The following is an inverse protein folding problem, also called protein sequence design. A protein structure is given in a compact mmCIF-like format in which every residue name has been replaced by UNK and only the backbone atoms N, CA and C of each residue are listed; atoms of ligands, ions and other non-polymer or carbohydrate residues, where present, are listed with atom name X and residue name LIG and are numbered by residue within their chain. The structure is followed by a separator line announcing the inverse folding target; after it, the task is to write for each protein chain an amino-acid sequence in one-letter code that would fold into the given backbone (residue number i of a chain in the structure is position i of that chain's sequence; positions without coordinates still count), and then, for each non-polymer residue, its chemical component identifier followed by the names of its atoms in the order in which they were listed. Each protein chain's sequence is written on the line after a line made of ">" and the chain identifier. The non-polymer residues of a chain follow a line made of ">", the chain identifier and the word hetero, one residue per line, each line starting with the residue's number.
data_IF_163218063171
#
_entry.id   IF_163218063171
#
_cell.length_a   1.000
_cell.length_b   1.000
_cell.length_c   1.000
_cell.angle_alpha   90.00
_cell.angle_beta   90.00
_cell.angle_gamma   90.00
#
_symmetry.space_group_name_H-M   'P 1'
#
loop_
_entity.id
_entity.type
_entity.pdbx_description
1 polymer ?
#
# COMPACT_ATOMS: atom_id res chain seq x y z
N UNK A 1 -43.87 -26.39 5.60
CA UNK A 1 -42.63 -25.12 6.11
C UNK A 1 -42.81 -23.70 5.17
N UNK A 2 -43.24 -22.65 5.67
CA UNK A 2 -42.89 -21.60 4.41
C UNK A 2 -41.63 -21.44 4.50
N UNK A 3 -41.29 -21.57 3.21
CA UNK A 3 -39.63 -21.51 2.41
C UNK A 3 -39.17 -20.03 3.06
N UNK A 4 -39.70 -18.92 2.75
CA UNK A 4 -39.78 -17.58 3.07
C UNK A 4 -39.32 -17.16 4.39
N UNK A 5 -40.25 -18.01 5.70
CA UNK A 5 -39.74 -17.77 7.05
C UNK A 5 -38.49 -18.72 7.32
N UNK A 6 -38.32 -19.74 6.44
CA UNK A 6 -37.02 -20.20 6.90
C UNK A 6 -35.94 -19.80 6.64
N UNK A 7 -36.09 -19.50 5.15
CA UNK A 7 -34.83 -18.81 4.56
C UNK A 7 -34.36 -17.10 5.66
N UNK A 8 -35.57 -16.55 5.87
CA UNK A 8 -35.19 -15.24 6.45
C UNK A 8 -34.77 -15.78 7.95
N UNK A 9 -34.48 -16.98 8.88
CA UNK A 9 -34.27 -17.53 10.09
C UNK A 9 -32.83 -17.99 9.86
N UNK A 10 -32.75 -18.09 8.59
CA UNK A 10 -30.99 -18.71 8.39
C UNK A 10 -30.14 -17.56 8.25
N UNK A 11 -31.15 -16.43 7.18
CA UNK A 11 -30.07 -15.70 6.83
C UNK A 11 -29.75 -14.27 8.02
N UNK A 12 -30.60 -14.51 9.12
CA UNK A 12 -30.60 -13.99 10.31
C UNK A 12 -29.39 -14.53 11.30
N UNK A 13 -28.76 -15.65 10.99
CA UNK A 13 -27.68 -16.19 11.19
C UNK A 13 -26.71 -15.60 10.98
N UNK A 14 -26.37 -15.01 9.37
CA UNK A 14 -25.52 -14.93 8.99
C UNK A 14 -24.61 -13.20 9.74
N UNK A 15 -24.60 -13.13 10.97
CA UNK A 15 -24.84 -11.74 11.65
C UNK A 15 -23.94 -10.78 11.29
N UNK A 16 -23.03 -11.12 11.19
CA UNK A 16 -22.07 -9.69 10.47
C UNK A 16 -22.43 -9.00 9.29
N UNK A 17 -22.84 -10.13 8.29
CA UNK A 17 -23.25 -9.45 6.82
C UNK A 17 -23.70 -8.04 6.49
N UNK A 18 -24.76 -7.30 7.61
CA UNK A 18 -25.35 -5.93 7.41
C UNK A 18 -24.16 -5.08 7.56
N UNK A 19 -23.39 -5.00 7.97
CA UNK A 19 -22.18 -4.12 8.66
C UNK A 19 -21.89 -3.26 7.67
N UNK A 20 -21.87 -2.35 7.92
CA UNK A 20 -21.66 -1.41 6.68
C UNK A 20 -20.73 -0.43 7.30
N UNK A 21 -19.60 0.32 6.15
CA UNK A 21 -18.85 1.68 6.97
C UNK A 21 -19.89 2.91 6.67
N UNK A 22 -19.38 3.44 7.75
CA UNK A 22 -19.85 5.38 7.74
C UNK A 22 -20.63 5.66 6.81
N UNK A 23 -21.37 6.05 5.93
CA UNK A 23 -21.56 6.84 4.86
C UNK A 23 -20.88 8.44 4.71
N UNK A 24 -20.51 9.01 4.10
CA UNK A 24 -19.14 10.13 3.69
C UNK A 24 -18.25 10.31 4.48
N UNK A 25 -17.74 8.88 5.12
CA UNK A 25 -16.49 8.58 5.64
C UNK A 25 -15.59 8.47 4.58
N UNK A 26 -14.10 8.90 4.68
CA UNK A 26 -12.80 8.26 3.99
C UNK A 26 -12.73 7.05 4.42
N UNK A 27 -12.52 6.42 3.52
CA UNK A 27 -11.72 4.94 3.95
C UNK A 27 -10.58 4.39 3.28
N UNK A 28 -9.76 3.93 4.37
CA UNK A 28 -8.35 3.96 3.59
C UNK A 28 -8.71 1.78 4.08
N UNK A 29 -7.99 1.23 2.80
CA UNK A 29 -8.57 -0.10 2.82
C UNK A 29 -7.11 -0.78 3.23
N UNK A 30 -6.22 -1.23 4.02
CA UNK A 30 -5.28 -1.59 4.09
C UNK A 30 -4.66 -3.24 3.95
N UNK A 31 -4.26 -3.90 3.26
CA UNK A 31 -3.82 -5.19 3.00
C UNK A 31 -2.10 -5.49 3.30
N UNK A 32 -1.91 -6.38 3.86
CA UNK A 32 -0.62 -7.26 5.05
C UNK A 32 -0.55 -8.26 4.75
N UNK A 33 1.18 -8.77 3.83
CA UNK A 33 0.98 -9.74 3.92
C UNK A 33 1.29 -10.59 4.97
N UNK A 34 0.78 -11.91 5.00
CA UNK A 34 0.61 -13.21 5.98
C UNK A 34 1.88 -13.91 6.41
N UNK A 35 2.94 -13.74 7.34
CA UNK A 35 4.30 -14.25 6.76
C UNK A 35 5.12 -13.99 6.24
N UNK A 36 5.14 -13.20 5.47
CA UNK A 36 6.18 -12.49 4.41
C UNK A 36 7.49 -12.52 4.66
N UNK A 37 8.01 -12.30 6.59
CA UNK A 37 9.00 -12.17 6.56
C UNK A 37 9.61 -13.48 6.37
N UNK A 38 9.20 -14.78 7.20
CA UNK A 38 9.89 -16.19 6.44
C UNK A 38 10.13 -16.52 5.21
N UNK A 39 8.84 -15.86 4.73
CA UNK A 39 8.14 -15.95 2.68
C UNK A 39 9.73 -15.08 2.12
N UNK A 40 9.99 -14.04 2.31
CA UNK A 40 11.05 -13.32 1.77
C UNK A 40 12.39 -13.80 2.47
N UNK A 41 12.92 -14.09 3.27
CA UNK A 41 13.94 -14.40 3.35
C UNK A 41 14.49 -15.22 2.83
N UNK A 42 13.95 -16.64 2.61
CA UNK A 42 14.57 -17.34 1.71
C UNK A 42 14.56 -17.47 0.14
N UNK A 43 13.96 -16.07 -0.28
CA UNK A 43 13.64 -16.02 -1.60
C UNK A 43 14.30 -14.69 -2.61
N UNK A 44 14.45 -13.68 -1.67
CA UNK A 44 14.57 -12.40 -1.80
C UNK A 44 16.03 -11.83 -1.43
N UNK A 45 16.87 -11.28 -1.89
CA UNK A 45 17.92 -10.48 -1.16
C UNK A 45 17.26 -9.33 -0.13
N UNK A 46 18.23 -9.43 0.91
CA UNK A 46 18.26 -8.24 1.95
C UNK A 46 18.82 -7.59 2.02
N UNK A 47 18.46 -6.56 3.01
CA UNK A 47 16.99 -5.86 3.13
C UNK A 47 16.20 -5.82 2.33
N UNK A 48 16.49 -5.49 0.87
CA UNK A 48 15.38 -5.03 0.04
C UNK A 48 15.68 -5.94 -1.06
N UNK A 49 14.89 -6.12 -2.37
CA UNK A 49 15.04 -6.72 -3.02
C UNK A 49 14.23 -5.79 -4.92
N UNK A 50 14.57 -5.69 -5.59
CA UNK A 50 14.08 -4.98 -6.66
C UNK A 50 12.78 -6.21 -7.18
N UNK A 51 13.06 -7.33 -7.40
CA UNK A 51 11.88 -8.11 -7.97
C UNK A 51 10.98 -7.68 -6.84
N UNK A 52 11.15 -8.43 -5.38
CA UNK A 52 9.91 -8.43 -4.23
C UNK A 52 9.34 -6.63 -4.77
N UNK A 53 10.15 -5.47 -4.48
CA UNK A 53 9.69 -4.20 -4.47
C UNK A 53 8.97 -4.82 -5.95
N UNK A 54 8.85 -4.56 -7.30
CA UNK A 54 7.98 -4.52 -8.47
C UNK A 54 7.03 -5.57 -8.27
N UNK A 55 6.77 -6.64 -7.83
CA UNK A 55 5.81 -7.33 -7.40
C UNK A 55 5.03 -6.84 -6.38
N UNK A 56 5.11 -6.20 -5.70
CA UNK A 56 4.55 -5.07 -4.12
C UNK A 56 3.65 -4.31 -5.24
N UNK A 57 4.83 -3.77 -6.06
CA UNK A 57 4.01 -2.02 -6.91
C UNK A 57 3.07 -3.12 -7.96
N UNK A 58 3.04 -3.98 -8.65
CA UNK A 58 2.53 -4.40 -9.25
C UNK A 58 0.72 -5.16 -8.74
N UNK A 59 0.81 -5.46 -7.86
CA UNK A 59 -0.36 -5.92 -6.83
C UNK A 59 -1.08 -4.61 -6.48
N UNK A 60 -0.24 -3.65 -5.92
CA UNK A 60 -0.80 -2.25 -5.28
C UNK A 60 -1.20 -1.51 -6.77
N UNK A 61 -0.57 -1.52 -8.01
CA UNK A 61 -1.56 -1.28 -9.15
C UNK A 61 -2.84 -1.95 -9.11
N UNK A 62 -2.98 -2.87 -8.97
CA UNK A 62 -4.61 -3.84 -9.38
C UNK A 62 -5.24 -3.57 -8.47
N UNK A 63 -4.83 -3.48 -6.92
CA UNK A 63 -5.66 -2.95 -6.06
C UNK A 63 -6.38 -1.49 -6.33
N UNK A 64 -5.39 -0.61 -6.69
CA UNK A 64 -5.72 0.76 -7.09
C UNK A 64 -7.05 0.76 -8.14
N UNK A 65 -6.67 0.03 -9.00
CA UNK A 65 -7.57 -0.60 -9.69
C UNK A 65 -8.96 -0.70 -10.02
N UNK A 66 -8.95 -2.12 -9.27
CA UNK A 66 -10.25 -2.49 -8.68
C UNK A 66 -10.51 -2.06 -7.64
N UNK A 67 -10.67 -1.38 -6.89
CA UNK A 67 -11.24 -0.85 -5.39
C UNK A 67 -11.65 0.40 -5.89
N UNK A 68 -11.35 1.04 -7.46
CA UNK A 68 -11.39 2.50 -7.71
C UNK A 68 -11.03 3.68 -6.73
N UNK A 69 -9.72 3.34 -5.87
CA UNK A 69 -9.01 4.11 -5.30
C UNK A 69 -8.65 5.48 -5.73
N UNK A 70 -8.36 6.17 -5.44
CA UNK A 70 -7.69 7.32 -6.00
C UNK A 70 -6.18 7.93 -5.39
N UNK A 71 -5.62 7.14 -4.10
CA UNK A 71 -4.46 6.67 -3.99
C UNK A 71 -3.83 5.67 -3.54
N UNK A 72 -2.98 5.35 -3.88
CA UNK A 72 -2.48 3.84 -2.96
C UNK A 72 -0.55 4.15 -3.06
N UNK A 73 -0.60 3.31 -1.44
CA UNK A 73 0.78 3.80 -1.38
C UNK A 73 1.49 2.15 -0.76
N UNK A 74 2.84 1.70 -0.99
CA UNK A 74 2.87 0.31 -0.55
C UNK A 74 4.46 0.40 0.14
N UNK A 75 4.66 -0.36 1.38
CA UNK A 75 6.26 -0.09 1.90
C UNK A 75 6.19 -1.94 2.42
N UNK A 76 7.01 -2.12 2.07
CA UNK A 76 7.30 -4.08 2.63
C UNK A 76 6.03 -4.75 1.78
N UNK A 77 5.86 -5.49 2.85
CA UNK A 77 4.27 -6.40 2.32
C UNK A 77 2.86 -5.83 2.55
N UNK A 78 2.60 -4.25 3.25
CA UNK A 78 1.91 -3.49 3.37
C UNK A 78 1.23 -2.51 2.12
N UNK A 79 0.27 -2.99 1.91
CA UNK A 79 -0.57 -1.63 0.81
C UNK A 79 -1.44 -1.00 1.43
N UNK A 80 -1.51 0.28 1.19
CA UNK A 80 -2.92 1.05 1.56
C UNK A 80 -3.33 1.86 0.82
N UNK A 81 -4.94 1.46 0.27
CA UNK A 81 -5.39 2.21 -0.58
C UNK A 81 -6.23 3.08 -0.28
N UNK A 82 -6.50 4.47 -0.75
CA UNK A 82 -7.40 5.66 -0.25
C UNK A 82 -8.77 5.30 -1.02
N UNK A 83 -9.95 5.52 -0.47
CA UNK A 83 -11.09 5.57 -1.54
C UNK A 83 -11.90 7.17 -0.64
N UNK A 84 -12.11 7.64 -1.24
CA UNK A 84 -12.87 9.00 -1.12
C UNK A 84 -14.53 8.92 -0.29
N UNK A 85 -14.73 9.75 0.35
CA UNK A 85 -16.30 10.02 0.89
C UNK A 85 -17.52 9.39 0.03
N UNK A 86 -17.42 9.62 -1.23
CA UNK A 86 -18.77 9.21 -2.31
C UNK A 86 -18.45 7.97 -2.67
N UNK A 87 -17.16 7.00 -2.22
CA UNK A 87 -16.65 5.74 -2.72
C UNK A 87 -18.33 4.79 -2.11
N UNK A 88 -19.07 4.03 -2.70
CA UNK A 88 -19.53 2.94 -2.19
C UNK A 88 -19.52 1.96 -2.58
N UNK A 89 -18.42 1.05 -3.22
CA UNK A 89 -18.11 0.34 -3.53
C UNK A 89 -18.56 -0.69 -2.91
N UNK A 90 -19.32 -2.19 -3.44
CA UNK A 90 -20.07 -3.37 -2.42
C UNK A 90 -21.70 -2.74 -1.51
N UNK A 91 -21.77 -1.10 -1.61
CA UNK A 91 -22.31 -1.09 -0.72
C UNK A 91 -22.12 -0.48 0.13
N UNK A 92 -20.77 -0.34 0.38
CA UNK A 92 -19.85 -0.30 1.54
C UNK A 92 -20.09 -0.95 2.40
N UNK A 93 -19.86 -2.84 1.95
CA UNK A 93 -20.24 -3.88 3.13
C UNK A 93 -18.66 -4.32 3.92
N UNK A 94 -18.61 -4.21 4.69
CA UNK A 94 -17.43 -4.64 5.25
C UNK A 94 -17.23 -5.79 5.43
N UNK A 95 -17.69 -6.94 5.04
CA UNK A 95 -16.85 -8.03 5.38
C UNK A 95 -16.96 -8.11 3.24
N UNK A 96 -17.41 -7.77 2.75
CA UNK A 96 -16.97 -7.60 1.37
C UNK A 96 -15.64 -6.90 0.76
N UNK A 97 -15.37 -6.06 1.63
CA UNK A 97 -14.12 -5.35 1.13
C UNK A 97 -13.24 -5.70 1.69
N UNK A 98 -13.28 -6.21 3.19
CA UNK A 98 -11.91 -7.01 3.91
C UNK A 98 -11.79 -8.17 2.93
N UNK A 99 -12.48 -8.90 2.49
CA UNK A 99 -12.46 -10.32 1.84
C UNK A 99 -11.84 -10.51 0.72
N UNK A 100 -12.69 -9.21 -0.26
CA UNK A 100 -12.29 -9.67 -1.39
C UNK A 100 -10.89 -8.28 -1.87
N UNK A 101 -10.48 -7.28 -1.30
CA UNK A 101 -9.40 -6.61 -1.22
C UNK A 101 -8.17 -8.11 -0.74
N UNK A 102 -8.15 -8.63 0.48
CA UNK A 102 -7.29 -9.79 0.55
C UNK A 102 -7.29 -10.23 -0.39
N UNK A 103 -8.32 -11.15 -0.83
CA UNK A 103 -8.42 -11.86 -2.26
C UNK A 103 -7.74 -11.65 -2.71
N UNK A 104 -7.74 -10.30 -3.72
CA UNK A 104 -7.10 -9.62 -5.08
C UNK A 104 -5.87 -9.57 -4.49
N UNK A 105 -5.30 -9.28 -3.87
CA UNK A 105 -3.65 -9.11 -3.19
C UNK A 105 -3.32 -10.21 -3.41
N UNK A 106 -3.83 -11.62 -2.64
CA UNK A 106 -3.34 -12.69 -2.41
C UNK A 106 -3.72 -13.54 -4.11
N UNK A 107 -4.13 -13.16 -4.67
CA UNK A 107 -4.44 -14.13 -6.51
C UNK A 107 -3.30 -13.16 -7.34
N UNK A 108 -2.95 -11.73 -6.95
CA UNK A 108 -2.64 -10.86 -8.04
C UNK A 108 -0.65 -11.57 -7.51
N UNK A 109 -0.60 -11.38 -6.48
CA UNK A 109 0.84 -11.53 -5.16
C UNK A 109 1.29 -13.62 -6.38
N UNK A 110 -0.13 -14.10 -5.94
CA UNK A 110 0.48 -15.34 -5.78
C UNK A 110 0.87 -15.91 -7.78
N UNK A 111 -0.28 -15.28 -8.36
CA UNK A 111 0.39 -15.36 -9.91
C UNK A 111 1.80 -14.82 -10.43
N UNK A 112 1.88 -13.84 -9.96
CA UNK A 112 3.20 -12.89 -10.44
C UNK A 112 4.69 -13.79 -9.99
N UNK A 113 4.13 -14.07 -8.78
CA UNK A 113 5.45 -14.84 -8.06
C UNK A 113 5.44 -15.98 -7.93
N UNK A 114 4.78 -16.68 -8.97
CA UNK A 114 4.72 -18.40 -9.16
C UNK A 114 4.24 -19.25 -7.29
N UNK A 115 4.08 -18.73 -6.34
CA UNK A 115 4.13 -19.40 -5.07
C UNK A 115 3.13 -18.79 -3.90
N UNK A 116 2.30 -19.73 -3.76
CA UNK A 116 1.12 -19.30 -2.57
C UNK A 116 1.38 -18.18 -2.01
N UNK A 117 0.84 -17.24 -1.54
CA UNK A 117 1.01 -16.50 -0.21
C UNK A 117 -0.61 -15.84 0.11
N UNK A 118 -0.58 -15.21 1.18
CA UNK A 118 -1.84 -14.68 1.69
C UNK A 118 -1.81 -12.96 2.43
N UNK A 119 -2.69 -12.77 1.90
CA UNK A 119 -2.51 -11.41 1.96
C UNK A 119 -4.04 -11.31 3.38
N UNK A 120 -4.22 -10.90 4.59
CA UNK A 120 -5.02 -10.32 5.36
C UNK A 120 -5.38 -8.74 4.99
N UNK A 121 -7.12 -8.24 5.24
CA UNK A 121 -7.19 -6.58 5.41
C UNK A 121 -8.34 -6.27 6.20
N UNK A 122 -7.51 -5.06 6.31
CA UNK A 122 -8.18 -4.30 7.43
C UNK A 122 -9.16 -2.75 6.92
N UNK A 123 -9.90 -2.08 7.74
CA UNK A 123 -10.14 -1.13 7.59
C UNK A 123 -9.77 0.25 8.23
N UNK A 124 -9.53 0.96 7.87
CA UNK A 124 -8.99 2.95 8.50
C UNK A 124 -10.55 3.56 8.04
N UNK A 125 -11.29 4.45 8.76
CA UNK A 125 -12.28 5.47 8.12
C UNK A 125 -11.87 6.41 9.15
N UNK A 126 -11.86 7.73 8.29
CA UNK A 126 -11.74 9.03 8.65
C UNK A 126 -12.61 9.82 8.31
N UNK A 127 -12.68 11.30 9.11
CA UNK A 127 -13.94 11.73 8.90
C UNK A 127 -13.63 13.15 7.92
N UNK A 128 -12.10 13.58 8.22
CA UNK A 128 -11.93 14.99 7.03
C UNK A 128 -10.53 14.60 6.41
N UNK A 129 -10.22 15.14 5.68
CA UNK A 129 -9.04 15.36 4.42
C UNK A 129 -7.60 15.21 5.39
N UNK A 130 -7.78 15.83 6.61
CA UNK A 130 -6.39 15.93 7.52
C UNK A 130 -6.53 14.89 8.44
N UNK A 131 -7.32 14.01 8.64
CA UNK A 131 -7.00 12.86 9.14
C UNK A 131 -6.36 12.18 8.10
N UNK A 132 -7.02 11.85 6.84
CA UNK A 132 -6.15 10.83 6.16
C UNK A 132 -4.47 11.21 5.87
N UNK A 133 -4.46 12.50 5.56
CA UNK A 133 -2.94 13.25 5.49
C UNK A 133 -2.31 12.83 6.59
N UNK A 134 -2.52 12.78 8.01
CA UNK A 134 -1.86 11.87 9.10
C UNK A 134 -2.01 10.47 8.91
N UNK A 135 -2.31 9.84 8.81
CA UNK A 135 -2.79 8.63 8.39
C UNK A 135 -1.88 8.18 7.21
N UNK A 136 -1.23 8.50 6.41
CA UNK A 136 -0.46 8.33 5.41
C UNK A 136 1.25 8.77 5.92
N UNK A 137 0.92 9.93 6.61
CA UNK A 137 2.49 10.64 7.24
C UNK A 137 2.67 9.67 8.17
N UNK A 138 2.31 8.76 8.82
CA UNK A 138 1.82 7.93 10.01
C UNK A 138 2.30 6.62 9.49
N UNK A 139 2.09 6.38 8.10
CA UNK A 139 2.88 4.73 7.00
C UNK A 139 3.69 5.32 7.14
N UNK A 140 3.99 6.33 6.44
CA UNK A 140 5.09 6.86 5.81
C UNK A 140 6.61 7.07 7.10
N UNK A 141 5.92 7.47 8.24
CA UNK A 141 6.88 7.30 9.40
C UNK A 141 7.39 6.09 10.07
N UNK A 142 6.79 5.27 10.22
CA UNK A 142 7.02 3.85 10.29
C UNK A 142 7.52 3.11 8.65
N UNK A 143 7.65 3.22 7.70
CA UNK A 143 8.07 2.62 6.88
C UNK A 143 9.78 3.01 6.72
N UNK A 144 9.95 4.36 6.96
CA UNK A 144 11.06 4.80 7.37
C UNK A 144 11.85 4.00 8.60
N UNK A 145 11.33 3.89 9.79
CA UNK A 145 11.59 3.22 10.96
C UNK A 145 12.00 1.78 10.73
N UNK A 146 11.21 1.21 9.95
CA UNK A 146 11.49 -0.47 9.33
C UNK A 146 12.41 -0.25 8.79
N UNK A 147 12.91 0.55 7.81
CA UNK A 147 13.98 0.39 7.07
C UNK A 147 15.40 0.73 7.49
N UNK A 148 15.18 1.66 8.45
CA UNK A 148 16.40 2.07 9.22
C UNK A 148 16.96 0.53 9.73
N UNK A 149 16.00 0.02 10.19
CA UNK A 149 15.94 -1.19 11.32
C UNK A 149 16.31 -1.97 10.88
N UNK A 150 15.69 -2.70 9.33
CA UNK A 150 16.07 -3.72 8.61
C UNK A 150 17.09 -3.52 7.62
N UNK A 151 17.48 -2.06 7.49
CA UNK A 151 19.10 -2.19 6.83
C UNK A 151 20.31 -2.83 8.34
N UNK A 152 20.08 -1.56 9.46
CA UNK A 152 21.40 -2.39 10.47
C UNK A 152 21.07 -3.90 10.41
N UNK A 153 19.97 -4.45 11.16
CA UNK A 153 19.60 -5.73 10.94
C UNK A 153 20.74 -6.35 10.56
N UNK A 154 20.32 -6.73 8.84
CA UNK A 154 20.63 -7.16 7.75
C UNK A 154 21.74 -7.31 7.54
N UNK A 155 22.62 -5.89 7.67
CA UNK A 155 24.44 -5.56 7.76
C UNK A 155 25.13 -6.34 9.20
N UNK A 156 24.30 -6.08 10.34
CA UNK A 156 24.71 -7.20 11.46
C UNK A 156 24.88 -8.49 10.81
N UNK A 157 23.82 -9.28 9.77
CA UNK A 157 23.94 -10.31 9.61
C UNK A 157 24.33 -10.98 8.94
N UNK A 158 24.84 -10.65 8.24
CA UNK A 158 26.13 -10.30 6.79
C UNK A 158 27.63 -10.29 6.98
N UNK A 159 27.55 -9.76 8.33
CA UNK A 159 28.82 -9.44 9.30
C UNK A 159 28.87 -10.90 10.24
N UNK A 160 27.79 -11.96 10.01
CA UNK A 160 28.32 -13.02 10.85
C UNK A 160 27.27 -13.15 12.47
N UNK A 161 27.04 -11.91 12.70
CA UNK A 161 25.89 -11.89 13.68
C UNK A 161 24.93 -12.68 13.66
N UNK A 162 24.82 -13.81 14.51
CA UNK A 162 23.37 -14.45 14.78
C UNK A 162 21.94 -13.50 15.12
N UNK A 163 21.35 -14.45 14.64
CA UNK A 163 19.96 -13.75 14.82
C UNK A 163 19.80 -12.85 16.29
N UNK A 164 20.05 -13.76 17.37
CA UNK A 164 19.84 -13.19 18.79
C UNK A 164 20.80 -12.00 19.12
N UNK A 165 21.82 -12.03 18.08
CA UNK A 165 23.26 -11.01 18.52
C UNK A 165 23.00 -9.58 17.70
N UNK A 166 22.13 -9.80 16.58
CA UNK A 166 21.44 -8.80 15.97
C UNK A 166 20.63 -8.10 16.40
N UNK A 167 19.27 -8.72 17.00
CA UNK A 167 18.27 -8.41 17.24
C UNK A 167 18.75 -7.19 18.91
N UNK A 168 19.50 -8.17 19.69
CA UNK A 168 19.90 -7.70 20.96
C UNK A 168 20.92 -6.44 20.75
N UNK A 169 21.46 -5.76 19.63
CA UNK A 169 22.35 -4.50 19.29
C UNK A 169 21.42 -4.04 19.22
N UNK A 170 20.40 -4.13 18.59
CA UNK A 170 19.39 -2.61 17.76
C UNK A 170 18.08 -2.69 19.03
N UNK A 171 18.04 -3.37 19.78
CA UNK A 171 16.62 -3.40 20.45
C UNK A 171 16.97 -2.13 21.42
N UNK A 172 16.18 -1.16 21.83
CA UNK A 172 15.95 -0.18 22.01
C UNK A 172 17.40 1.33 21.79
N UNK A 173 17.38 0.91 20.39
CA UNK A 173 18.61 2.18 20.17
C UNK A 173 17.67 2.82 19.63
N UNK A 174 18.67 4.21 19.66
CA UNK A 174 18.32 5.76 18.93
C UNK A 174 18.40 5.75 17.85
N UNK A 175 17.82 6.19 16.41
CA UNK A 175 18.42 6.79 15.34
C UNK A 175 19.50 6.72 15.00
N UNK A 176 19.97 7.54 15.84
CA UNK A 176 21.38 8.07 16.02
C UNK A 176 22.62 7.00 15.89
N UNK A 177 22.14 6.00 16.82
CA UNK A 177 22.69 5.05 16.89
C UNK A 177 22.59 3.94 15.85
N UNK A 178 21.88 3.93 15.57
CA UNK A 178 21.40 2.69 14.27
C UNK A 178 22.09 3.54 13.05
N UNK A 179 22.42 4.96 12.56
CA UNK A 179 22.76 5.74 11.86
C UNK A 179 24.25 5.27 11.66
N UNK A 180 25.06 5.66 12.47
CA UNK A 180 26.02 5.35 13.10
C UNK A 180 26.59 3.54 13.18
N UNK A 181 26.09 3.40 13.41
CA UNK A 181 25.99 1.56 13.16
C UNK A 181 26.28 1.77 11.50
N UNK A 182 25.79 1.71 10.93
CA UNK A 182 25.36 1.96 9.40
C UNK A 182 26.83 2.72 8.65
N UNK A 183 26.96 3.41 9.18
CA UNK A 183 28.05 4.32 8.48
C UNK A 183 29.37 3.81 8.80
N UNK A 184 29.33 2.75 9.85
CA UNK A 184 31.01 2.01 10.32
C UNK A 184 30.90 0.85 9.26
N UNK A 185 29.92 0.67 8.22
CA UNK A 185 29.59 -0.32 7.52
C UNK A 185 29.94 0.32 6.34
N UNK A 186 30.02 1.16 6.42
CA UNK A 186 30.48 2.02 4.68
C UNK A 186 28.75 2.40 4.23
N UNK A 187 27.93 2.52 5.19
CA UNK A 187 25.97 2.64 4.39
C UNK A 187 26.10 3.50 5.26
N UNK A 188 25.12 4.98 4.05
CA UNK A 188 24.65 5.86 4.59
C UNK A 188 23.22 6.43 4.07
N UNK A 189 22.97 5.79 5.22
CA UNK A 189 20.84 5.58 4.90
C UNK A 189 20.45 6.64 4.24
N UNK A 190 20.84 7.93 4.11
CA UNK A 190 19.98 8.66 3.21
C UNK A 190 20.59 8.62 2.07
N UNK A 191 21.59 8.21 1.49
CA UNK A 191 21.65 7.87 -0.11
C UNK A 191 21.55 6.64 -0.53
N UNK A 192 20.61 5.57 0.47
CA UNK A 192 19.78 4.40 -0.27
C UNK A 192 18.65 4.81 -0.85
N UNK A 193 17.75 4.04 -1.74
CA UNK A 193 17.07 4.63 -2.79
C UNK A 193 15.65 5.06 -1.80
N UNK A 194 15.07 6.03 -2.41
CA UNK A 194 13.98 6.48 -1.53
C UNK A 194 12.63 5.70 -1.13
N UNK A 195 12.40 4.54 -2.43
CA UNK A 195 11.31 3.50 -1.97
C UNK A 195 11.63 2.78 -1.19
N UNK A 196 12.87 2.27 -0.73
CA UNK A 196 13.25 2.02 0.74
C UNK A 196 12.88 2.60 1.57
N UNK A 197 13.12 3.58 1.69
CA UNK A 197 13.31 4.84 3.11
C UNK A 197 11.68 5.12 3.19
N UNK A 198 11.01 4.87 2.02
CA UNK A 198 9.75 6.15 2.24
C UNK A 198 8.26 5.71 2.12
N UNK A 199 8.74 4.19 1.28
CA UNK A 199 7.83 3.25 0.43
C UNK A 199 7.14 3.99 -0.40
N UNK A 200 6.41 3.49 -1.69
CA UNK A 200 5.97 4.20 -2.99
C UNK A 200 4.39 4.03 -2.88
N UNK A 201 4.47 5.26 -3.93
CA UNK A 201 3.04 5.95 -3.78
C UNK A 201 2.45 5.91 -5.19
N UNK A 202 1.04 5.15 -5.47
CA UNK A 202 0.56 4.94 -6.64
C UNK A 202 -0.69 5.71 -6.76
N UNK A 203 -1.17 6.85 -7.60
CA UNK A 203 -2.10 7.52 -8.26
C UNK A 203 -2.43 7.61 -9.57
N UNK A 204 -3.37 8.29 -10.23
CA UNK A 204 -3.99 8.35 -11.53
C UNK A 204 -3.81 9.81 -11.54
N UNK A 205 -2.71 10.06 -12.81
CA UNK A 205 -2.47 11.18 -13.52
C UNK A 205 -2.76 11.18 -14.86
N UNK A 206 -3.15 12.54 -15.24
CA UNK A 206 -3.53 12.69 -16.67
C UNK A 206 -2.27 13.02 -17.72
N UNK A 207 -2.96 12.18 -18.82
CA UNK A 207 -1.61 12.47 -20.09
C UNK A 207 -2.35 13.04 -20.83
N UNK A 208 -1.40 13.40 -22.04
CA UNK A 208 -1.95 13.64 -23.68
C UNK A 208 -1.20 12.90 -24.16
N UNK A 209 -2.74 12.60 -25.62
CA UNK A 209 -2.45 11.31 -26.11
C UNK A 209 -2.32 11.65 -27.54
N UNK A 210 -1.46 12.19 -28.36
CA UNK A 210 -1.55 12.17 -29.62
C UNK A 210 -2.12 10.88 -30.67
N UNK A 211 -3.27 11.24 -31.43
CA UNK A 211 -3.95 10.07 -31.94
C UNK A 211 -4.80 11.09 -33.73
N UNK A 212 -4.77 9.90 -34.33
CA UNK A 212 -4.74 10.18 -36.05
C UNK A 212 -6.94 10.10 -35.93
N UNK A 213 -7.56 11.05 -36.44
CA UNK A 213 -8.83 11.15 -36.64
C UNK A 213 -8.71 10.47 -38.19
N UNK A 214 -9.21 9.20 -38.45
CA UNK A 214 -9.09 9.20 -40.42
C UNK A 214 -10.45 9.70 -40.58
N UNK A 215 -11.83 10.00 -40.13
CA UNK A 215 -13.25 10.63 -40.62
C UNK A 215 -12.32 11.99 -40.89
N UNK A 216 -11.87 13.00 -39.53
CA UNK A 216 -11.01 14.10 -39.81
C UNK A 216 -10.13 14.73 -40.65
N UNK A 217 -9.62 13.21 -41.05
CA UNK A 217 -7.97 13.47 -41.68
C UNK A 217 -7.20 14.29 -41.21
N UNK A 218 -7.39 14.19 -39.31
CA UNK A 218 -6.86 15.43 -38.69
C UNK A 218 -6.16 14.75 -37.15
N UNK A 219 -5.10 15.67 -37.26
CA UNK A 219 -4.19 14.88 -35.50
C UNK A 219 -5.04 15.41 -34.60
N UNK A 220 -5.45 14.99 -33.15
CA UNK A 220 -6.47 15.19 -32.42
C UNK A 220 -5.52 14.63 -30.96
N UNK A 221 -5.37 15.67 -29.90
CA UNK A 221 -5.18 15.43 -28.51
C UNK A 221 -6.19 14.97 -27.42
N UNK A 222 -6.09 13.94 -27.34
CA UNK A 222 -6.73 12.78 -26.57
C UNK A 222 -6.26 12.84 -24.83
N UNK A 223 -6.97 13.87 -23.93
CA UNK A 223 -6.43 13.33 -22.57
C UNK A 223 -6.68 12.06 -21.80
N UNK A 224 -5.86 11.34 -21.57
CA UNK A 224 -6.09 9.70 -20.83
C UNK A 224 -5.78 9.92 -19.62
N UNK A 225 -6.10 9.11 -18.78
CA UNK A 225 -5.37 8.71 -17.69
C UNK A 225 -4.33 7.36 -17.26
N UNK A 226 -3.14 7.40 -16.65
CA UNK A 226 -2.39 5.77 -16.11
C UNK A 226 -2.38 6.41 -14.80
N UNK A 227 -1.95 5.47 -14.08
CA UNK A 227 -1.86 5.32 -12.60
C UNK A 227 0.10 5.75 -13.28
N UNK A 228 0.40 6.72 -12.36
CA UNK A 228 1.64 6.83 -12.29
C UNK A 228 2.66 6.39 -10.54
N UNK A 229 3.75 5.46 -10.50
CA UNK A 229 4.14 5.19 -9.92
C UNK A 229 5.16 6.12 -9.11
N UNK A 230 5.09 6.70 -8.28
CA UNK A 230 6.22 7.53 -7.37
C UNK A 230 7.01 6.75 -6.55
N UNK A 231 8.50 6.90 -6.85
CA UNK A 231 9.45 5.97 -5.95
C UNK A 231 10.09 6.95 -5.62
N UNK A 232 10.06 8.26 -5.92
CA UNK A 232 10.70 8.94 -4.88
C UNK A 232 9.90 10.43 -4.27
N UNK A 233 9.14 9.76 -3.30
CA UNK A 233 7.83 10.90 -2.13
C UNK A 233 8.94 11.41 -1.28
N UNK A 234 8.22 12.91 -1.44
CA UNK A 234 8.89 13.54 -0.28
C UNK A 234 8.52 12.85 1.06
N UNK A 235 9.07 13.90 2.43
CA UNK A 235 8.92 13.52 3.68
C UNK A 235 8.43 14.54 4.13
N UNK A 236 7.29 14.60 5.47
CA UNK A 236 7.38 15.77 6.85
C UNK A 236 6.09 16.36 5.86
N UNK A 237 6.14 17.65 6.21
CA UNK A 237 4.98 18.63 5.01
C UNK A 237 4.98 18.38 3.88
N UNK A 238 6.02 18.04 2.91
CA UNK A 238 5.79 18.38 1.64
C UNK A 238 5.24 17.10 0.94
N UNK A 239 5.38 15.82 2.18
CA UNK A 239 4.39 14.88 1.90
C UNK A 239 3.46 14.80 2.29
N UNK A 240 2.65 15.98 3.36
CA UNK A 240 1.77 16.18 3.68
C UNK A 240 0.89 17.36 2.11
N UNK A 241 1.65 17.77 1.86
CA UNK A 241 1.33 18.83 0.55
C UNK A 241 0.99 17.98 -0.20
N UNK A 242 2.24 16.91 -0.75
CA UNK A 242 2.00 16.47 -1.90
C UNK A 242 0.59 15.44 -1.95
N UNK A 243 0.20 14.89 -1.01
CA UNK A 243 -0.90 14.23 -0.01
C UNK A 243 -2.16 14.57 -0.67
N UNK A 244 -2.48 16.25 -0.53
CA UNK A 244 -3.48 16.94 -0.37
C UNK A 244 -3.59 17.56 -2.10
N UNK A 245 -2.34 17.04 -2.69
CA UNK A 245 -2.70 17.64 -4.27
C UNK A 245 -3.48 16.88 -4.79
N UNK A 246 -3.00 15.25 -4.74
CA UNK A 246 -3.29 14.23 -5.39
C UNK A 246 -4.18 13.92 -4.62
N UNK A 247 -5.24 13.92 -3.24
CA UNK A 247 -6.40 14.17 -3.37
C UNK A 247 -7.26 15.48 -4.25
N UNK A 248 -7.02 16.41 -4.14
CA UNK A 248 -7.57 17.29 -4.82
C UNK A 248 -8.09 17.27 -6.17
N UNK A 249 -6.82 16.63 -6.65
CA UNK A 249 -6.52 16.16 -8.40
C UNK A 249 -7.41 15.49 -9.23
N UNK A 250 -8.12 13.95 -8.01
CA UNK A 250 -8.74 12.96 -8.40
C UNK A 250 -9.91 13.07 -7.76
N UNK A 251 -10.15 13.56 -6.54
CA UNK A 251 -12.15 14.05 -6.08
C UNK A 251 -12.85 14.80 -7.36
N UNK A 252 -11.80 15.96 -8.07
CA UNK A 252 -13.02 16.77 -8.98
C UNK A 252 -13.20 15.62 -9.86
N UNK A 253 -12.59 14.78 -9.82
CA UNK A 253 -13.33 13.74 -11.36
C UNK A 253 -13.82 12.67 -10.95
N UNK A 254 -14.34 12.25 -9.79
CA UNK A 254 -15.01 11.26 -9.53
C UNK A 254 -16.55 11.33 -9.49
#
# INVERSE_FOLDING_TARGET
>A
MDNNAYEKKMRAMEYFHNLRLLPGAWVVIRVDGRGFSSFTESRFDKPFDLKFHELMVQTTKVLLEQLQGIYAYTESDEISVLCPPEWDFFDRSWEKIVSISASIASSTFTHACQSVVNFDSRIWLGVDKAQVIDYFRWRQADATRCALNGWCYWTLRKASYSVRQATAMLEGRSVGFKNELLFQHGINFNDLPTWQRRGVGLYWEEYHKEGYNPIQNQTVVTTRRRIKVDEELPMKEAYADFINTVIDANLKKA
#
